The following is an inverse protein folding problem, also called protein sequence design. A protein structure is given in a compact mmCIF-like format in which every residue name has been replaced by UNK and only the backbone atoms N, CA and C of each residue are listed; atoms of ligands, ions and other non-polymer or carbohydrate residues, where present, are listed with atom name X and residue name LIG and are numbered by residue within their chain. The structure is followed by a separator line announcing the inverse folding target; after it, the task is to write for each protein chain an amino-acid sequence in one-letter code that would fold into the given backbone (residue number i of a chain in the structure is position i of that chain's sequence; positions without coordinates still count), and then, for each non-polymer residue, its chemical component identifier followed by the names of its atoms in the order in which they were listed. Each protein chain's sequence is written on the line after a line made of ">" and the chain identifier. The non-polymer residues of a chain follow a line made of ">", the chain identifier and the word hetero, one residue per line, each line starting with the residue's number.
data_IF_749980610812
#
_entry.id   IF_749980610812
#
_cell.length_a   1.000
_cell.length_b   1.000
_cell.length_c   1.000
_cell.angle_alpha   90.00
_cell.angle_beta   90.00
_cell.angle_gamma   90.00
#
_symmetry.space_group_name_H-M   'P 1'
#
loop_
_entity.id
_entity.type
_entity.pdbx_description
1 polymer ?
#
# COMPACT_ATOMS: atom_id res chain seq x y z
N UNK A 1 9.99 23.43 6.42
CA UNK A 1 10.40 23.94 5.14
C UNK A 1 10.68 25.65 5.53
N UNK A 2 11.91 25.67 4.76
CA UNK A 2 12.72 27.27 5.07
C UNK A 2 11.36 27.78 4.37
N UNK A 3 11.06 29.36 4.63
CA UNK A 3 10.24 30.25 4.16
C UNK A 3 10.15 30.56 2.48
N UNK A 4 11.68 30.57 2.48
CA UNK A 4 12.04 30.86 0.74
C UNK A 4 11.91 30.00 -0.30
N UNK A 5 12.06 28.29 0.10
CA UNK A 5 11.90 27.59 -0.70
C UNK A 5 10.24 27.55 -0.77
N UNK A 6 9.50 27.75 0.21
CA UNK A 6 8.04 27.78 -0.13
C UNK A 6 7.59 28.83 -0.66
N UNK A 7 7.58 30.05 -0.54
CA UNK A 7 7.26 31.15 -1.33
C UNK A 7 8.20 30.72 -2.97
N UNK A 8 9.31 30.40 -3.37
CA UNK A 8 9.14 29.69 -4.42
C UNK A 8 8.55 28.42 -5.51
N UNK A 9 7.97 27.66 -4.78
CA UNK A 9 7.34 26.90 -5.03
C UNK A 9 5.92 27.04 -5.22
N UNK A 10 5.37 28.51 -4.01
CA UNK A 10 4.24 28.61 -4.75
C UNK A 10 4.21 29.69 -5.42
N UNK A 11 5.40 30.45 -6.05
CA UNK A 11 5.24 31.32 -7.11
C UNK A 11 5.11 30.42 -8.75
N UNK A 12 5.73 29.08 -8.95
CA UNK A 12 5.88 28.48 -9.62
C UNK A 12 4.41 27.76 -10.27
N UNK A 13 3.69 27.75 -9.28
CA UNK A 13 1.91 27.81 -9.37
C UNK A 13 1.40 28.04 -10.42
N UNK A 14 1.34 29.10 -11.03
CA UNK A 14 0.84 29.58 -12.62
C UNK A 14 1.47 28.61 -13.37
N UNK A 15 2.94 28.43 -13.82
CA UNK A 15 3.36 27.92 -14.57
C UNK A 15 2.77 26.44 -14.34
N UNK A 16 2.52 25.57 -13.37
CA UNK A 16 2.39 23.71 -12.91
C UNK A 16 0.65 24.26 -13.81
N UNK A 17 -0.04 25.18 -13.27
CA UNK A 17 -1.66 25.36 -14.44
C UNK A 17 -1.23 25.02 -15.73
N UNK A 18 -0.32 25.64 -16.30
CA UNK A 18 -0.28 26.16 -17.66
C UNK A 18 -0.32 24.63 -17.96
N UNK A 19 0.70 23.87 -17.58
CA UNK A 19 1.11 22.47 -18.19
C UNK A 19 -0.30 21.64 -17.81
N UNK A 20 -1.07 21.61 -16.68
CA UNK A 20 -2.02 20.49 -16.34
C UNK A 20 -3.25 20.91 -17.27
N UNK A 21 -2.99 22.16 -18.23
CA UNK A 21 -4.06 21.87 -19.11
C UNK A 21 -3.59 20.88 -20.45
N UNK A 22 -2.38 19.93 -20.99
CA UNK A 22 -1.52 19.48 -21.69
C UNK A 22 -0.93 18.30 -21.31
N UNK A 23 -0.14 18.66 -20.40
CA UNK A 23 0.09 17.53 -19.11
C UNK A 23 -0.04 16.85 -18.31
N UNK A 24 0.22 16.20 -17.71
CA UNK A 24 0.27 15.58 -16.26
C UNK A 24 1.26 15.91 -15.38
N UNK A 25 1.82 16.33 -14.15
CA UNK A 25 2.30 16.52 -13.90
C UNK A 25 3.18 15.52 -12.63
N UNK A 26 4.49 15.17 -12.72
CA UNK A 26 4.91 13.89 -11.54
C UNK A 26 6.24 15.11 -10.70
N UNK A 27 5.70 14.98 -9.31
CA UNK A 27 6.19 15.90 -8.56
C UNK A 27 7.20 14.65 -7.66
N UNK A 28 8.97 15.03 -8.17
CA UNK A 28 9.48 14.26 -7.33
C UNK A 28 10.55 15.22 -6.34
N UNK A 29 11.12 14.64 -5.42
CA UNK A 29 12.09 15.23 -4.77
C UNK A 29 11.85 15.15 -3.04
N UNK A 30 12.80 15.18 -2.20
CA UNK A 30 12.73 14.91 -0.93
C UNK A 30 12.06 15.56 0.06
N UNK A 31 11.48 15.00 1.07
CA UNK A 31 10.64 15.17 2.32
C UNK A 31 8.91 15.18 1.37
N UNK A 32 8.02 15.41 2.78
CA UNK A 32 6.71 15.05 2.14
C UNK A 32 5.98 16.78 1.46
N UNK A 33 5.07 16.63 0.86
CA UNK A 33 5.08 16.68 0.00
C UNK A 33 3.42 18.09 0.39
N UNK A 34 2.88 17.01 1.13
CA UNK A 34 1.64 17.06 1.16
C UNK A 34 0.56 18.44 1.56
N UNK A 35 1.21 18.63 2.51
CA UNK A 35 0.90 19.88 3.21
C UNK A 35 1.36 21.35 2.44
N UNK A 36 2.20 21.66 1.09
CA UNK A 36 2.52 22.23 0.25
C UNK A 36 2.11 22.34 -0.87
N UNK A 37 1.27 20.97 -1.23
CA UNK A 37 0.64 20.93 -2.41
C UNK A 37 -1.01 21.35 -1.79
N UNK A 38 -1.41 21.11 -1.11
CA UNK A 38 -2.98 21.87 -0.11
C UNK A 38 -2.92 23.01 -0.56
N UNK A 39 -1.44 23.97 0.30
CA UNK A 39 -1.66 25.28 -0.07
C UNK A 39 -1.34 25.78 -1.90
N UNK A 40 -0.61 24.97 -2.75
CA UNK A 40 -0.73 25.71 -4.30
C UNK A 40 -1.61 25.63 -4.54
N UNK A 41 -2.29 23.99 -4.46
CA UNK A 41 -3.92 23.70 -4.55
C UNK A 41 -5.31 23.65 -3.78
N UNK A 42 -5.53 24.66 -3.44
CA UNK A 42 -6.43 24.38 -2.19
C UNK A 42 -7.75 23.48 -2.52
N UNK A 43 -7.98 23.81 -3.75
CA UNK A 43 -9.53 23.58 -4.73
C UNK A 43 -9.30 21.77 -5.30
N UNK A 44 -8.53 21.44 -4.85
CA UNK A 44 -7.94 20.28 -5.67
C UNK A 44 -8.40 18.99 -5.07
N UNK A 45 -8.95 17.67 -6.05
CA UNK A 45 -9.12 16.58 -5.56
C UNK A 45 -7.77 16.03 -5.15
N UNK A 46 -8.01 15.85 -3.57
CA UNK A 46 -6.28 14.91 -2.99
C UNK A 46 -7.05 13.53 -3.04
N UNK A 47 -5.78 12.50 -3.59
CA UNK A 47 -6.14 10.96 -3.55
C UNK A 47 -4.75 10.39 -2.69
N UNK A 48 -4.95 9.53 -1.97
CA UNK A 48 -4.19 8.64 -1.24
C UNK A 48 -3.78 7.85 -1.66
N UNK A 49 -3.42 7.36 -2.60
CA UNK A 49 -3.85 5.93 -3.54
C UNK A 49 -4.41 5.85 -5.34
N UNK A 50 -4.19 4.99 -5.95
CA UNK A 50 -4.81 5.27 -7.41
C UNK A 50 -4.73 3.69 -7.79
N UNK A 51 -5.88 2.90 -7.81
CA UNK A 51 -7.06 3.78 -8.80
C UNK A 51 -8.20 4.47 -7.96
N UNK A 52 -8.97 5.62 -8.05
CA UNK A 52 -9.51 6.18 -7.46
C UNK A 52 -10.43 7.53 -8.57
N UNK A 53 -12.18 7.18 -7.87
CA UNK A 53 -12.47 8.69 -8.40
C UNK A 53 -11.87 10.06 -8.79
N UNK A 54 -12.02 9.72 -10.32
CA UNK A 54 -11.17 11.19 -10.50
C UNK A 54 -12.28 12.47 -10.78
N UNK A 55 -11.99 13.54 -10.19
CA UNK A 55 -12.89 14.87 -10.95
C UNK A 55 -12.54 15.30 -11.98
N UNK A 56 -13.67 15.36 -12.35
CA UNK A 56 -13.21 16.37 -14.22
C UNK A 56 -13.39 17.69 -13.97
N UNK A 57 -13.73 18.26 -12.70
CA UNK A 57 -13.99 19.62 -13.16
C UNK A 57 -12.89 20.51 -12.04
N UNK A 58 -11.71 19.50 -11.70
CA UNK A 58 -11.16 19.81 -10.35
C UNK A 58 -9.46 19.34 -10.71
N UNK A 59 -8.43 19.59 -10.49
CA UNK A 59 -7.17 19.26 -10.24
C UNK A 59 -6.84 18.09 -10.02
N UNK A 60 -6.71 16.86 -10.16
CA UNK A 60 -6.67 15.56 -9.22
C UNK A 60 -4.98 15.44 -8.85
N UNK A 61 -4.80 15.51 -7.68
CA UNK A 61 -3.15 15.34 -6.90
C UNK A 61 -3.90 13.85 -6.17
N UNK A 62 -2.25 12.80 -7.10
CA UNK A 62 -2.64 11.59 -6.52
C UNK A 62 -1.05 11.77 -5.47
N UNK A 63 -1.02 10.99 -4.17
CA UNK A 63 -0.45 11.01 -3.56
C UNK A 63 0.22 9.16 -3.67
N UNK A 64 1.43 8.81 -3.10
CA UNK A 64 1.85 7.38 -3.21
C UNK A 64 1.58 6.39 -5.28
N UNK A 65 1.34 7.60 -6.05
CA UNK A 65 1.42 7.09 -7.30
C UNK A 65 2.43 6.08 -7.74
N UNK A 66 1.46 4.63 -7.72
CA UNK A 66 2.71 3.97 -8.49
C UNK A 66 2.24 3.52 -10.04
N UNK A 67 3.37 3.58 -10.87
CA UNK A 67 3.28 3.73 -12.41
C UNK A 67 3.57 2.17 -12.54
N UNK A 68 3.50 0.80 -12.13
CA UNK A 68 3.37 -0.03 -12.28
C UNK A 68 2.47 -1.01 -12.03
N UNK A 69 1.92 -0.39 -11.65
CA UNK A 69 0.07 -1.22 -11.50
C UNK A 69 -0.70 -0.38 -11.98
N UNK A 70 -0.31 0.86 -12.53
CA UNK A 70 -1.32 1.53 -13.24
C UNK A 70 -1.53 1.48 -14.59
N UNK A 71 -2.70 1.57 -15.34
CA UNK A 71 -3.23 1.42 -16.50
C UNK A 71 -2.99 2.49 -17.66
N UNK A 72 -1.84 2.68 -18.49
CA UNK A 72 -1.52 4.22 -18.75
C UNK A 72 -2.63 4.50 -19.71
N UNK A 73 -3.20 3.35 -20.50
CA UNK A 73 -4.61 3.43 -21.65
C UNK A 73 -5.90 4.00 -21.17
N UNK A 74 -6.45 4.03 -19.38
CA UNK A 74 -6.53 4.39 -18.71
C UNK A 74 -7.20 5.52 -17.71
N UNK A 75 -5.32 5.51 -18.12
CA UNK A 75 -5.42 7.19 -17.00
C UNK A 75 -5.27 8.70 -18.09
N UNK A 76 -5.96 9.54 -17.16
CA UNK A 76 -6.17 10.93 -18.13
C UNK A 76 -4.93 11.28 -18.45
N UNK A 77 -4.67 11.58 -19.71
CA UNK A 77 -3.37 12.42 -19.97
C UNK A 77 -3.22 13.87 -19.85
N UNK A 78 -4.07 14.75 -18.55
CA UNK A 78 -3.75 15.66 -18.70
C UNK A 78 -5.05 16.29 -17.01
N UNK A 79 -4.80 17.04 -16.42
CA UNK A 79 -5.41 17.30 -15.10
C UNK A 79 -4.89 16.82 -13.70
N UNK A 80 -3.62 16.23 -14.10
CA UNK A 80 -3.35 15.02 -13.04
C UNK A 80 -1.96 15.28 -12.23
N UNK A 81 -1.88 15.64 -11.13
CA UNK A 81 -0.83 15.83 -10.37
C UNK A 81 -0.15 14.34 -9.53
N UNK A 82 0.85 13.31 -10.12
CA UNK A 82 1.05 12.60 -9.22
C UNK A 82 2.50 13.05 -8.26
N UNK A 83 2.77 12.75 -7.12
CA UNK A 83 4.02 12.96 -5.96
C UNK A 83 4.39 11.33 -6.20
N UNK A 84 5.68 11.01 -5.98
CA UNK A 84 6.63 10.12 -5.92
C UNK A 84 6.82 10.59 -4.22
N UNK A 85 6.54 9.85 -3.33
CA UNK A 85 6.51 10.10 -1.93
C UNK A 85 7.49 8.74 -1.54
N UNK A 86 8.73 8.44 -1.98
CA UNK A 86 9.08 7.26 -0.74
C UNK A 86 10.76 8.09 0.12
N UNK A 87 10.80 7.13 1.02
CA UNK A 87 12.04 7.42 1.55
C UNK A 87 13.21 6.68 1.05
N UNK A 88 12.55 5.64 0.15
CA UNK A 88 13.55 4.78 -0.70
C UNK A 88 13.14 5.10 -1.81
N UNK A 89 14.61 5.61 -2.64
CA UNK A 89 14.66 5.55 -3.73
C UNK A 89 14.87 4.42 -4.68
N UNK A 90 15.06 3.42 -4.19
CA UNK A 90 15.01 1.77 -4.64
C UNK A 90 13.76 1.28 -4.97
N UNK A 91 12.79 1.95 -4.52
CA UNK A 91 11.47 1.76 -4.44
C UNK A 91 10.82 2.26 -5.97
N UNK A 92 11.24 2.86 -6.36
CA UNK A 92 10.75 3.70 -7.91
C UNK A 92 11.76 3.43 -8.92
N UNK A 93 10.71 2.72 -10.00
CA UNK A 93 11.06 1.86 -10.52
C UNK A 93 10.29 2.55 -12.44
N UNK A 94 10.72 2.90 -12.52
CA UNK A 94 10.04 3.41 -14.09
C UNK A 94 11.24 3.71 -15.23
N UNK A 95 10.64 3.42 -16.52
CA UNK A 95 11.34 4.36 -17.91
C UNK A 95 10.83 5.11 -18.62
N UNK A 96 11.65 5.96 -19.87
CA UNK A 96 10.58 6.70 -20.35
C UNK A 96 9.55 7.08 -21.26
N UNK A 97 9.26 5.74 -21.28
CA UNK A 97 8.44 5.09 -21.91
C UNK A 97 7.27 5.58 -21.01
N UNK A 98 7.54 4.82 -19.89
CA UNK A 98 6.47 5.36 -18.87
C UNK A 98 5.72 6.67 -18.55
N UNK A 99 6.81 7.42 -18.89
CA UNK A 99 6.71 8.79 -18.70
C UNK A 99 5.53 9.22 -19.80
N UNK A 100 5.83 8.68 -20.84
CA UNK A 100 5.38 9.44 -22.39
C UNK A 100 4.38 8.62 -22.28
N UNK A 101 3.89 7.70 -22.05
CA UNK A 101 2.71 7.06 -22.16
C UNK A 101 1.69 7.21 -21.17
N UNK A 102 1.98 8.43 -19.59
CA UNK A 102 1.06 8.59 -18.69
C UNK A 102 1.32 10.26 -19.19
N UNK A 103 1.86 11.09 -19.95
CA UNK A 103 1.85 12.06 -20.62
C UNK A 103 2.68 13.09 -19.45
N UNK A 104 3.57 12.68 -18.88
CA UNK A 104 4.21 13.11 -17.56
C UNK A 104 5.10 14.35 -17.59
N UNK A 105 5.55 15.45 -17.36
CA UNK A 105 6.35 16.07 -17.42
C UNK A 105 6.90 16.15 -15.61
N UNK A 106 8.16 16.05 -15.90
CA UNK A 106 9.06 16.09 -14.14
C UNK A 106 9.50 17.28 -13.65
N UNK A 107 9.02 17.52 -12.53
CA UNK A 107 9.33 18.47 -11.82
C UNK A 107 9.71 18.19 -10.31
N UNK A 108 10.73 19.26 -10.02
CA UNK A 108 10.92 18.83 -8.59
C UNK A 108 10.79 19.86 -7.65
N UNK A 109 10.11 18.95 -6.13
CA UNK A 109 9.39 19.73 -5.11
C UNK A 109 10.06 19.19 -3.92
N UNK A 110 11.31 19.18 -3.56
CA UNK A 110 11.65 19.10 -2.54
C UNK A 110 11.62 20.00 -1.66
N UNK A 111 11.10 19.57 -0.64
CA UNK A 111 10.26 20.12 0.99
C UNK A 111 11.42 20.44 2.07
N UNK A 112 12.35 19.50 2.42
CA UNK A 112 12.74 19.09 3.67
C UNK A 112 11.62 18.66 4.25
N UNK A 113 10.28 18.74 4.44
CA UNK A 113 9.19 18.34 5.53
C UNK A 113 9.53 16.72 6.28
N UNK A 114 9.14 16.50 6.73
CA UNK A 114 9.73 15.29 7.42
C UNK A 114 8.31 14.80 6.89
N UNK A 115 8.34 13.22 6.73
CA UNK A 115 7.03 12.74 6.41
C UNK A 115 6.43 11.99 7.44
N UNK A 116 5.28 13.00 8.20
CA UNK A 116 4.56 12.65 9.10
C UNK A 116 3.60 11.78 9.07
N UNK A 117 3.53 10.51 9.14
CA UNK A 117 2.93 9.41 9.40
C UNK A 117 3.05 8.21 8.14
N UNK A 118 4.27 7.94 7.87
CA UNK A 118 4.72 6.96 6.54
C UNK A 118 4.73 5.84 7.54
N UNK A 119 4.77 5.65 8.44
CA UNK A 119 4.97 5.02 9.69
C UNK A 119 3.76 4.11 9.79
N UNK A 120 2.26 4.07 9.52
CA UNK A 120 1.11 3.68 10.32
C UNK A 120 0.14 2.94 9.48
N UNK A 121 0.53 3.80 8.12
CA UNK A 121 -0.95 3.30 6.92
C UNK A 121 -0.67 1.93 6.41
N UNK A 122 0.56 1.50 5.70
CA UNK A 122 1.05 -0.03 5.29
C UNK A 122 1.65 -0.99 5.62
N UNK A 123 2.01 -0.45 7.00
CA UNK A 123 2.60 -1.69 7.60
C UNK A 123 2.29 -3.45 7.79
N UNK A 124 0.71 -2.93 7.41
CA UNK A 124 -0.27 -4.25 7.37
C UNK A 124 -0.71 -5.23 6.49
N UNK A 125 0.01 -4.49 5.18
CA UNK A 125 -0.60 -4.83 3.69
C UNK A 125 0.34 -5.53 2.82
N UNK A 126 1.18 -4.89 3.39
CA UNK A 126 3.31 -5.16 2.47
C UNK A 126 3.52 -6.08 3.91
N UNK A 127 3.22 -6.48 4.78
CA UNK A 127 3.64 -7.09 5.92
C UNK A 127 2.98 -8.86 5.90
N UNK A 128 1.94 -8.80 5.00
CA UNK A 128 1.43 -9.87 5.19
C UNK A 128 1.85 -10.84 3.88
N UNK A 129 1.24 -10.15 2.81
CA UNK A 129 2.07 -10.85 1.83
C UNK A 129 3.79 -11.18 1.66
N UNK A 130 4.55 -10.03 2.58
CA UNK A 130 5.92 -10.24 2.77
C UNK A 130 6.37 -11.97 4.10
N UNK A 131 5.09 -11.41 5.09
CA UNK A 131 5.04 -12.81 6.09
C UNK A 131 4.61 -14.08 5.06
N UNK A 132 3.93 -14.19 4.25
CA UNK A 132 3.22 -15.29 3.56
C UNK A 132 4.37 -16.05 2.67
N UNK A 133 5.37 -15.15 2.53
CA UNK A 133 6.61 -15.32 1.34
C UNK A 133 7.27 -15.91 2.34
N UNK A 134 7.72 -15.30 3.47
CA UNK A 134 9.16 -15.83 3.97
C UNK A 134 8.77 -16.65 5.07
N UNK A 135 7.62 -17.52 6.15
CA UNK A 135 7.37 -18.22 6.38
C UNK A 135 7.35 -19.31 5.77
N UNK A 136 7.65 -20.82 6.26
CA UNK A 136 7.73 -22.15 5.68
C UNK A 136 6.19 -22.63 5.43
N UNK A 137 6.85 -23.29 4.23
CA UNK A 137 5.18 -23.82 3.55
C UNK A 137 4.77 -24.68 4.04
N UNK A 138 5.05 -25.33 5.39
CA UNK A 138 4.36 -26.13 6.69
C UNK A 138 3.17 -24.92 6.72
N UNK A 139 3.95 -23.47 7.62
CA UNK A 139 2.90 -23.04 8.29
C UNK A 139 1.72 -22.01 7.58
N UNK A 140 2.46 -21.89 6.17
CA UNK A 140 1.02 -21.47 5.48
C UNK A 140 -0.07 -22.55 4.79
N UNK A 141 0.58 -23.85 4.65
CA UNK A 141 -0.52 -24.85 4.85
C UNK A 141 -1.25 -25.13 5.57
N UNK A 142 -0.91 -24.94 7.14
CA UNK A 142 -1.40 -24.53 8.11
C UNK A 142 -2.83 -23.60 8.12
N UNK A 143 -2.00 -22.23 8.26
CA UNK A 143 -2.85 -21.26 8.00
C UNK A 143 -4.04 -21.49 7.17
N UNK A 144 -3.61 -22.01 5.68
CA UNK A 144 -5.04 -22.32 5.11
C UNK A 144 -5.96 -22.84 5.32
N UNK A 145 -5.75 -24.36 6.40
CA UNK A 145 -6.46 -25.35 6.81
C UNK A 145 -7.58 -24.73 7.46
N UNK A 146 -6.71 -23.79 8.73
CA UNK A 146 -7.42 -22.88 9.56
C UNK A 146 -8.06 -21.77 9.16
N UNK A 147 -8.01 -21.08 8.00
CA UNK A 147 -8.43 -19.82 7.47
C UNK A 147 -10.18 -20.78 6.67
N UNK A 148 -9.86 -22.12 6.11
CA UNK A 148 -11.06 -23.11 5.11
C UNK A 148 -11.87 -23.27 6.48
N UNK A 149 -11.73 -23.63 8.17
CA UNK A 149 -12.07 -23.75 9.18
C UNK A 149 -12.82 -23.17 9.70
N UNK A 150 -12.55 -21.59 9.65
CA UNK A 150 -12.86 -20.24 10.14
C UNK A 150 -14.23 -20.25 9.93
N UNK A 151 -15.03 -20.39 10.97
CA UNK A 151 -16.66 -20.11 10.78
C UNK A 151 -16.91 -18.34 11.54
N UNK A 152 -17.48 -17.62 11.43
CA UNK A 152 -17.26 -16.58 12.11
C UNK A 152 -15.81 -15.88 12.59
N UNK A 153 -14.81 -15.93 11.89
CA UNK A 153 -13.52 -15.67 11.99
C UNK A 153 -13.08 -15.91 13.62
N UNK A 154 -13.56 -17.57 13.39
CA UNK A 154 -12.63 -18.18 14.56
C UNK A 154 -12.71 -20.11 14.28
N UNK A 155 -11.47 -21.07 14.45
CA UNK A 155 -12.10 -21.92 14.44
C UNK A 155 -11.44 -22.79 15.68
N UNK A 156 -12.49 -24.05 16.60
CA UNK A 156 -11.44 -24.75 17.61
C UNK A 156 -10.06 -25.26 17.31
N UNK A 157 -8.99 -25.21 18.00
CA UNK A 157 -7.88 -25.83 18.31
C UNK A 157 -8.05 -27.20 17.72
N UNK A 158 -9.04 -27.87 18.71
CA UNK A 158 -9.23 -29.79 18.51
C UNK A 158 -9.64 -29.68 16.96
N UNK A 159 -10.53 -29.06 16.16
CA UNK A 159 -10.38 -29.35 14.73
C UNK A 159 -9.56 -29.41 13.74
N UNK A 160 -9.14 -27.65 13.80
CA UNK A 160 -7.50 -27.83 13.45
C UNK A 160 -6.42 -29.00 13.67
N UNK A 161 -6.63 -29.09 14.40
CA UNK A 161 -5.67 -30.47 15.36
C UNK A 161 -5.84 -31.91 13.96
N UNK A 162 -7.22 -31.89 14.39
CA UNK A 162 -7.77 -33.20 13.83
C UNK A 162 -7.59 -33.04 12.06
N UNK A 163 -7.86 -32.20 11.35
CA UNK A 163 -7.54 -31.95 10.10
C UNK A 163 -5.91 -31.74 9.78
N UNK A 164 -5.27 -31.33 10.38
CA UNK A 164 -3.64 -30.79 10.06
C UNK A 164 -3.10 -32.33 10.66
N UNK A 165 -3.41 -33.29 11.63
CA UNK A 165 -3.12 -34.82 11.47
C UNK A 165 -3.30 -35.38 10.18
N UNK A 166 -4.30 -35.23 9.68
CA UNK A 166 -4.72 -36.22 8.37
C UNK A 166 -3.80 -35.60 7.33
N UNK A 167 -3.75 -34.29 6.77
CA UNK A 167 -3.35 -33.21 5.99
C UNK A 167 -1.90 -33.09 5.77
N UNK A 168 -1.03 -32.80 7.17
CA UNK A 168 0.11 -32.48 7.61
C UNK A 168 0.67 -33.45 8.45
N UNK A 169 0.56 -34.03 9.05
CA UNK A 169 0.83 -35.30 9.88
C UNK A 169 1.20 -34.60 11.59
N UNK A 170 0.25 -33.61 11.94
CA UNK A 170 0.51 -32.82 12.96
C UNK A 170 0.05 -33.45 14.01
N UNK A 171 0.58 -33.88 15.13
CA UNK A 171 0.08 -35.21 16.14
C UNK A 171 -0.28 -33.70 17.53
N UNK A 172 0.26 -33.06 17.87
CA UNK A 172 0.81 -32.25 19.23
C UNK A 172 0.20 -31.10 18.67
N UNK A 173 -0.82 -30.20 19.62
CA UNK A 173 -1.35 -28.97 19.92
C UNK A 173 0.00 -28.28 19.37
N UNK A 174 1.02 -28.11 20.22
CA UNK A 174 2.38 -27.38 20.61
C UNK A 174 2.81 -27.33 18.88
N UNK A 175 2.57 -28.20 17.87
CA UNK A 175 3.22 -27.66 17.23
C UNK A 175 2.59 -26.72 16.03
N UNK A 176 1.59 -27.16 16.74
CA UNK A 176 0.29 -26.17 15.94
C UNK A 176 0.89 -24.72 16.66
N UNK A 177 0.54 -24.54 17.74
CA UNK A 177 1.14 -23.52 18.40
C UNK A 177 2.74 -22.66 17.48
N UNK A 178 3.29 -23.25 17.62
CA UNK A 178 4.71 -23.15 16.77
C UNK A 178 4.73 -22.85 15.36
N UNK A 179 3.94 -23.57 14.74
CA UNK A 179 4.09 -22.68 13.16
C UNK A 179 2.86 -22.23 13.34
N UNK A 180 2.43 -21.56 13.85
CA UNK A 180 1.21 -20.15 13.29
C UNK A 180 1.87 -19.15 14.78
N UNK A 181 2.70 -19.30 15.13
CA UNK A 181 3.90 -18.18 16.11
C UNK A 181 3.82 -16.99 15.44
N UNK A 182 4.50 -17.11 14.18
CA UNK A 182 4.58 -15.85 13.58
C UNK A 182 3.79 -15.17 13.39
N UNK A 183 2.03 -16.02 13.30
CA UNK A 183 1.20 -15.00 12.76
C UNK A 183 0.36 -14.74 13.87
N UNK A 184 1.06 -14.84 15.22
CA UNK A 184 0.77 -14.16 16.26
C UNK A 184 1.73 -13.29 15.91
N UNK A 185 2.87 -13.27 16.55
CA UNK A 185 3.70 -12.21 16.39
C UNK A 185 3.28 -10.76 15.36
N UNK A 186 2.70 -11.00 14.24
CA UNK A 186 2.30 -9.80 13.19
C UNK A 186 0.78 -9.92 13.07
N UNK A 187 0.45 -10.26 14.76
CA UNK A 187 -1.28 -9.85 14.70
C UNK A 187 -2.37 -10.33 13.88
N UNK A 188 -2.24 -11.70 13.34
CA UNK A 188 -2.96 -12.00 12.15
C UNK A 188 -3.83 -13.16 12.58
N UNK A 189 -3.80 -13.59 13.68
CA UNK A 189 -4.70 -14.38 14.30
C UNK A 189 -3.86 -14.41 16.00
N UNK A 190 -5.09 -14.67 17.29
CA UNK A 190 -4.76 -15.06 18.62
C UNK A 190 -5.58 -16.08 18.96
N UNK A 191 -4.74 -16.45 20.10
CA UNK A 191 -5.17 -17.20 20.69
C UNK A 191 -6.45 -16.96 21.91
N UNK A 192 -6.86 -17.78 21.63
CA UNK A 192 -8.36 -17.60 22.89
C UNK A 192 -8.34 -18.68 23.83
N UNK A 193 -8.04 -19.12 24.75
CA UNK A 193 -8.46 -20.86 25.49
C UNK A 193 -8.34 -21.47 24.61
N UNK A 194 -9.30 -22.67 23.71
CA UNK A 194 -9.87 -23.62 23.07
C UNK A 194 -9.49 -23.24 21.58
N UNK A 195 -9.68 -21.94 21.24
CA UNK A 195 -10.00 -21.35 19.91
C UNK A 195 -8.56 -20.63 19.80
N UNK A 196 -8.85 -20.41 17.78
CA UNK A 196 -8.21 -19.66 17.44
C UNK A 196 -8.47 -18.19 16.34
N UNK A 197 -8.36 -17.13 16.67
CA UNK A 197 -9.01 -16.34 15.94
C UNK A 197 -8.51 -15.46 15.31
N UNK A 198 -9.27 -14.96 14.29
CA UNK A 198 -8.69 -14.05 12.75
C UNK A 198 -8.88 -12.92 13.34
N UNK A 199 -8.05 -12.23 13.75
CA UNK A 199 -7.61 -10.92 13.62
C UNK A 199 -8.18 -10.01 11.96
N UNK A 200 -7.78 -10.34 10.84
CA UNK A 200 -7.39 -10.07 9.60
C UNK A 200 -8.48 -10.65 9.07
N UNK A 201 -9.48 -9.75 7.92
CA UNK A 201 -10.04 -10.20 7.35
C UNK A 201 -9.90 -10.85 6.28
N UNK A 202 -10.94 -12.38 6.35
CA UNK A 202 -10.61 -13.57 5.54
C UNK A 202 -10.39 -13.40 3.91
N UNK A 203 -11.15 -12.60 3.40
CA UNK A 203 -10.67 -12.32 1.90
C UNK A 203 -9.21 -11.80 1.54
N UNK A 204 -8.73 -10.71 2.19
CA UNK A 204 -7.38 -10.21 2.38
C UNK A 204 -6.58 -11.03 2.50
N UNK A 205 -6.34 -12.44 3.25
CA UNK A 205 -5.59 -13.11 3.48
C UNK A 205 -5.57 -14.49 1.93
N UNK A 206 -6.63 -14.56 1.53
CA UNK A 206 -6.78 -15.76 0.37
C UNK A 206 -6.61 -15.01 -0.70
N UNK A 207 -6.45 -13.56 -0.81
CA UNK A 207 -5.89 -12.81 -2.25
C UNK A 207 -4.69 -13.23 -2.69
N UNK A 208 -3.81 -13.00 -1.56
CA UNK A 208 -2.50 -13.17 -1.25
C UNK A 208 -2.08 -15.17 -1.10
N UNK A 209 -2.62 -15.58 -1.07
CA UNK A 209 -2.52 -17.04 -1.00
C UNK A 209 -2.69 -17.85 -2.22
N UNK A 210 -3.15 -17.67 -3.05
CA UNK A 210 -3.30 -17.82 -4.79
C UNK A 210 -2.04 -18.24 -5.59
N UNK A 211 -1.21 -18.00 -5.42
CA UNK A 211 0.41 -17.59 -5.91
C UNK A 211 0.96 -19.00 -5.12
#
# INVERSE_FOLDING_TARGET
>A
MKKKLKDFHISCVPEYLTFLKTFNILFYGYGDKSVLLREMFPNANFINAYPATLSKSKINIIFKFDLTSTDPEKFPKNNVVCVLDTMDPTAINFCDEDLEDFNFIMKDLTTYVPYENVFEVDKGEADLKNLLNNVPKRSRNLLKIFINLCENNFALITELLNVAKKELFITNTKTIYQLLGEFVDHRIIKYREDKIVLLVKKEKILCHMVN
#
